data_IF_420112504756
#
_entry.id   IF_420112504756
#
_cell.length_a   1.000
_cell.length_b   1.000
_cell.length_c   1.000
_cell.angle_alpha   90.00
_cell.angle_beta   90.00
_cell.angle_gamma   90.00
#
_symmetry.space_group_name_H-M   'P 1'
#
loop_
_entity.id
_entity.type
_entity.pdbx_description
1 polymer ?
#
# COMPACT_ATOMS: atom_id res chain seq x y z
N UNK A 1 13.43 3.01 -17.86
CA UNK A 1 12.37 2.82 -16.62
C UNK A 1 11.39 1.61 -16.22
N UNK A 2 11.71 0.79 -15.74
CA UNK A 2 11.10 0.01 -15.42
C UNK A 2 9.68 0.37 -15.76
N UNK A 3 8.31 -0.75 -16.44
CA UNK A 3 6.92 -0.37 -16.56
C UNK A 3 6.09 -0.16 -14.75
N UNK A 4 6.93 -0.84 -13.71
CA UNK A 4 6.19 -1.29 -12.98
C UNK A 4 6.33 0.07 -12.15
N UNK A 5 7.42 0.73 -12.40
CA UNK A 5 7.39 1.90 -11.32
C UNK A 5 7.78 3.46 -11.27
N UNK A 6 6.77 4.49 -11.01
CA UNK A 6 6.74 5.63 -11.61
C UNK A 6 7.26 6.54 -10.41
N UNK A 7 8.34 7.49 -10.82
CA UNK A 7 9.03 8.45 -9.98
C UNK A 7 9.05 9.45 -10.85
N UNK A 8 8.18 10.81 -10.69
CA UNK A 8 8.31 11.97 -11.41
C UNK A 8 9.41 12.78 -10.78
N UNK A 9 10.00 12.85 -9.62
CA UNK A 9 11.35 13.14 -9.39
C UNK A 9 12.55 12.49 -8.75
N UNK A 10 12.88 11.76 -9.80
CA UNK A 10 14.25 10.76 -10.27
C UNK A 10 15.36 11.88 -9.06
N UNK A 11 15.78 11.71 -8.47
CA UNK A 11 17.39 11.67 -6.85
C UNK A 11 18.00 10.33 -7.01
N UNK A 12 19.09 10.06 -7.96
CA UNK A 12 19.19 8.66 -7.57
C UNK A 12 20.37 9.27 -6.86
N UNK A 13 20.49 10.10 -6.17
CA UNK A 13 21.54 10.43 -5.21
C UNK A 13 21.37 10.22 -3.78
N UNK A 14 19.53 10.03 -3.66
CA UNK A 14 18.96 10.60 -2.68
C UNK A 14 19.21 9.04 -1.73
N UNK A 15 19.32 9.57 -0.33
CA UNK A 15 19.99 8.89 0.29
C UNK A 15 19.10 7.54 1.39
N UNK A 16 17.43 7.82 0.88
CA UNK A 16 16.23 6.30 1.03
C UNK A 16 15.53 6.80 0.06
N UNK A 17 14.88 5.75 -0.31
CA UNK A 17 13.60 5.51 -0.87
C UNK A 17 12.76 5.52 -0.25
N UNK A 18 11.53 6.35 -0.80
CA UNK A 18 10.32 5.64 0.01
C UNK A 18 9.62 4.91 -1.21
N UNK A 19 8.81 4.09 -1.36
CA UNK A 19 8.01 3.27 -2.54
C UNK A 19 6.90 3.00 -1.84
N UNK A 20 5.98 3.25 -2.56
CA UNK A 20 4.55 3.72 -2.34
C UNK A 20 3.71 2.96 -2.75
N UNK A 21 2.95 1.78 -2.36
CA UNK A 21 2.01 0.76 -2.61
C UNK A 21 0.36 1.27 -2.94
N UNK A 22 0.20 1.33 -4.08
CA UNK A 22 -1.71 1.87 -4.47
C UNK A 22 -3.03 0.87 -3.39
N UNK A 23 -3.69 1.62 -3.32
CA UNK A 23 -4.50 0.97 -2.81
C UNK A 23 -5.34 0.06 -4.18
N UNK A 24 -6.78 -0.93 -4.16
CA UNK A 24 -6.99 -1.67 -4.98
C UNK A 24 -7.58 -0.76 -5.96
N UNK A 25 -7.38 -1.12 -6.99
CA UNK A 25 -7.86 -0.41 -8.55
C UNK A 25 -7.19 0.72 -8.49
N UNK A 26 -6.57 1.68 -7.90
CA UNK A 26 -5.87 2.82 -7.83
C UNK A 26 -4.12 2.22 -8.76
N UNK A 27 -4.00 3.70 -9.27
CA UNK A 27 -2.76 3.84 -10.40
C UNK A 27 -1.31 4.17 -9.43
N UNK A 28 -0.77 4.76 -9.81
CA UNK A 28 0.59 5.16 -9.32
C UNK A 28 0.83 7.03 -9.34
N UNK A 29 0.11 7.39 -9.91
CA UNK A 29 -0.11 8.83 -9.61
C UNK A 29 -0.20 9.54 -8.87
N UNK A 30 -1.00 9.20 -7.67
CA UNK A 30 -1.39 9.73 -6.63
C UNK A 30 0.18 10.05 -5.90
N UNK A 31 1.20 8.89 -5.43
CA UNK A 31 2.23 8.83 -4.78
C UNK A 31 3.28 9.31 -5.29
N UNK A 32 3.44 9.29 -7.12
CA UNK A 32 4.30 9.88 -7.35
C UNK A 32 4.56 11.28 -7.55
N UNK A 33 3.51 11.92 -7.06
CA UNK A 33 3.52 13.38 -6.68
C UNK A 33 4.38 13.80 -5.84
N UNK A 34 4.08 13.28 -5.02
CA UNK A 34 4.70 13.13 -3.41
C UNK A 34 6.05 13.62 -3.58
N UNK A 35 6.85 12.53 -4.68
CA UNK A 35 8.14 13.40 -4.57
C UNK A 35 8.61 15.04 -4.86
N UNK A 36 7.48 15.95 -5.01
CA UNK A 36 7.55 17.25 -4.57
C UNK A 36 7.26 17.75 -3.43
N UNK A 37 7.19 16.40 -2.46
CA UNK A 37 6.85 17.23 -1.11
C UNK A 37 8.19 17.08 -0.51
N UNK A 38 8.79 15.93 -0.70
CA UNK A 38 10.27 15.64 0.49
C UNK A 38 11.12 16.33 -0.40
N UNK A 39 12.28 16.40 0.19
CA UNK A 39 13.98 17.41 -0.23
C UNK A 39 14.39 16.46 -0.65
N UNK A 40 15.70 16.92 -1.35
CA UNK A 40 16.47 16.00 -2.45
C UNK A 40 17.22 14.64 -1.69
N UNK A 41 16.97 14.46 -0.14
CA UNK A 41 17.55 12.99 0.75
C UNK A 41 16.43 11.77 0.15
N UNK A 42 15.13 12.01 -0.07
CA UNK A 42 14.01 10.84 -0.18
C UNK A 42 13.66 11.05 -1.80
N UNK A 43 13.79 9.52 -2.44
CA UNK A 43 13.36 9.72 -3.64
C UNK A 43 11.90 8.67 -3.17
N UNK A 44 10.56 9.44 -4.25
CA UNK A 44 10.11 8.75 -3.86
C UNK A 44 9.18 8.01 -5.15
N UNK A 45 9.18 6.68 -5.10
CA UNK A 45 8.46 5.96 -6.48
C UNK A 45 7.54 5.03 -5.70
N UNK A 46 6.38 5.23 -6.76
CA UNK A 46 5.15 4.63 -7.01
C UNK A 46 5.33 3.23 -7.59
N UNK A 47 4.48 2.50 -6.83
CA UNK A 47 4.07 0.95 -7.50
C UNK A 47 2.55 1.22 -8.96
N UNK A 48 3.39 0.14 -9.61
CA UNK A 48 2.27 0.81 -10.70
C UNK A 48 2.00 -1.32 -11.13
N UNK A 49 0.85 -1.14 -11.06
CA UNK A 49 0.45 -2.98 -11.35
C UNK A 49 0.11 -2.57 -12.31
N UNK A 50 0.17 -4.28 -13.69
CA UNK A 50 -0.53 -4.71 -14.44
C UNK A 50 -2.17 -4.23 -14.86
N UNK A 51 -2.77 -3.92 -15.99
CA UNK A 51 -3.66 -3.53 -16.12
C UNK A 51 -4.65 -2.22 -16.44
N UNK A 52 -3.23 -1.16 -15.78
CA UNK A 52 -4.21 0.44 -15.47
C UNK A 52 -2.69 1.25 -16.01
N UNK A 53 -2.70 2.58 -16.58
CA UNK A 53 -2.34 3.68 -16.95
C UNK A 53 -1.67 3.00 -18.36
N UNK A 54 -0.27 3.10 -18.32
CA UNK A 54 0.64 2.82 -18.99
C UNK A 54 0.71 1.37 -19.31
N UNK A 55 0.12 0.72 -18.49
CA UNK A 55 0.03 -0.96 -18.27
C UNK A 55 -1.18 -1.40 -18.64
N UNK A 56 -2.28 -0.94 -19.54
CA UNK A 56 -3.45 -1.02 -19.54
C UNK A 56 -3.69 -2.35 -20.71
N UNK A 57 -2.74 -2.11 -21.26
CA UNK A 57 -2.71 -3.67 -22.28
C UNK A 57 -2.21 -4.69 -21.64
N UNK A 58 -1.99 -4.50 -20.50
CA UNK A 58 -1.01 -5.98 -19.48
C UNK A 58 -2.38 -6.67 -19.40
N UNK A 59 -2.48 -7.74 -18.76
CA UNK A 59 -3.17 -8.50 -18.21
C UNK A 59 -2.89 -8.57 -16.56
N UNK A 60 -4.40 -8.67 -16.05
CA UNK A 60 -4.35 -7.84 -14.40
C UNK A 60 -3.10 -9.84 -13.67
N UNK A 61 -2.97 -8.86 -12.49
CA UNK A 61 -2.23 -9.96 -11.82
C UNK A 61 -3.47 -10.81 -10.86
N UNK A 62 -3.45 -12.49 -10.89
CA UNK A 62 -4.04 -13.15 -10.23
C UNK A 62 -4.00 -13.45 -8.57
N UNK A 63 -2.21 -13.02 -8.20
CA UNK A 63 -2.10 -13.58 -7.35
C UNK A 63 -1.03 -12.92 -6.26
N UNK A 64 -1.04 -12.55 -5.18
CA UNK A 64 -0.48 -12.08 -4.05
C UNK A 64 1.08 -12.33 -4.34
N UNK A 65 1.69 -13.61 -5.00
CA UNK A 65 2.63 -13.77 -5.08
C UNK A 65 3.08 -13.39 -6.57
N UNK A 66 2.06 -12.65 -7.75
CA UNK A 66 2.88 -12.42 -8.87
C UNK A 66 2.98 -11.18 -8.47
N UNK A 67 2.23 -11.08 -7.86
CA UNK A 67 2.79 -8.89 -7.38
C UNK A 67 3.90 -9.05 -6.82
N UNK A 68 4.36 -10.03 -5.36
CA UNK A 68 5.70 -9.89 -4.93
C UNK A 68 6.71 -9.94 -5.74
N UNK A 69 6.31 -11.14 -6.27
CA UNK A 69 7.62 -11.53 -7.70
C UNK A 69 8.05 -10.68 -8.66
N UNK A 70 7.01 -9.83 -9.18
CA UNK A 70 7.38 -8.88 -9.93
C UNK A 70 8.22 -7.47 -9.18
N UNK A 71 7.78 -7.14 -8.32
CA UNK A 71 7.91 -6.06 -7.39
C UNK A 71 9.49 -6.24 -6.67
N UNK A 72 9.88 -7.44 -6.48
CA UNK A 72 10.72 -7.93 -5.92
C UNK A 72 11.80 -7.96 -7.14
N UNK A 73 11.53 -8.75 -8.21
CA UNK A 73 12.55 -8.70 -9.66
C UNK A 73 12.86 -7.33 -9.88
N UNK A 74 12.23 -6.29 -10.31
CA UNK A 74 12.20 -4.82 -10.57
C UNK A 74 13.11 -4.35 -9.43
N UNK A 75 12.96 -4.08 -8.12
CA UNK A 75 12.91 -3.26 -6.63
C UNK A 75 14.67 -3.78 -6.41
N UNK A 76 14.97 -5.75 -6.40
CA UNK A 76 15.80 -5.93 -5.63
C UNK A 76 17.42 -5.22 -6.21
N UNK A 77 17.58 -4.79 -7.23
CA UNK A 77 19.01 -3.97 -8.14
C UNK A 77 19.05 -2.66 -7.17
N UNK A 78 17.86 -1.93 -6.68
CA UNK A 78 17.77 -0.45 -6.25
C UNK A 78 17.77 -0.59 -5.07
N UNK A 79 17.44 -1.80 -4.16
CA UNK A 79 17.30 -1.93 -3.06
C UNK A 79 18.59 -2.03 -1.92
N UNK A 80 19.58 -2.94 -2.66
CA UNK A 80 20.95 -3.43 -1.93
C UNK A 80 22.01 -1.74 -2.11
N UNK A 81 22.40 -1.96 -1.11
CA UNK A 81 23.19 -0.56 -0.43
C UNK A 81 22.80 1.06 0.15
N UNK A 82 21.00 0.61 -0.27
CA UNK A 82 20.40 2.41 0.12
C UNK A 82 19.48 2.04 1.19
N UNK A 83 19.11 2.54 1.60
CA UNK A 83 17.94 2.87 2.49
C UNK A 83 17.12 2.77 1.93
N UNK A 84 15.99 2.06 1.92
CA UNK A 84 14.35 2.28 2.02
C UNK A 84 13.31 1.95 3.06
N UNK A 85 12.14 2.36 2.57
CA UNK A 85 11.01 2.33 3.22
C UNK A 85 9.99 2.19 2.44
N UNK A 86 8.97 1.55 2.85
CA UNK A 86 7.52 1.44 2.41
C UNK A 86 6.06 2.09 3.06
N UNK A 87 5.93 2.26 1.91
CA UNK A 87 4.25 3.10 2.74
C UNK A 87 3.31 1.97 1.62
N UNK A 88 1.86 2.16 2.38
CA UNK A 88 0.67 1.04 1.48
C UNK A 88 -0.57 1.24 2.43
N UNK A 89 -1.60 2.03 1.42
CA UNK A 89 -2.81 2.04 1.74
C UNK A 89 -3.29 0.96 1.68
N UNK A 90 -4.52 0.71 2.31
CA UNK A 90 -5.72 -0.30 2.09
C UNK A 90 -5.25 -1.48 1.28
N UNK A 91 -5.76 -1.94 -0.13
CA UNK A 91 -5.04 -3.16 -0.23
C UNK A 91 -3.00 -3.23 -1.04
N UNK A 92 -2.76 -1.41 -1.09
CA UNK A 92 -0.89 -1.20 -0.55
C UNK A 92 -0.81 -1.87 0.57
N UNK A 93 -1.47 -1.56 1.76
CA UNK A 93 -0.61 -2.03 3.17
C UNK A 93 -0.37 -3.56 3.13
N UNK A 94 -1.25 -4.70 2.45
CA UNK A 94 -1.02 -5.86 1.97
C UNK A 94 -0.13 -6.48 1.10
N UNK A 95 0.33 -5.28 0.05
CA UNK A 95 1.16 -5.64 -1.06
C UNK A 95 2.67 -5.51 -0.40
N UNK A 96 2.69 -4.22 0.19
CA UNK A 96 4.02 -3.73 0.95
C UNK A 96 4.49 -4.17 1.85
N UNK A 97 3.37 -4.91 3.02
CA UNK A 97 3.92 -6.23 3.95
C UNK A 97 4.55 -7.59 3.22
N UNK A 98 3.32 -8.34 2.53
CA UNK A 98 3.69 -9.48 1.75
C UNK A 98 5.44 -9.13 1.08
N UNK A 99 5.60 -8.05 0.51
CA UNK A 99 7.23 -8.04 0.00
C UNK A 99 7.88 -7.49 0.95
N UNK A 100 7.66 -6.55 1.76
CA UNK A 100 8.46 -6.83 2.96
C UNK A 100 9.51 -7.77 3.52
N UNK A 101 8.26 -8.96 3.76
CA UNK A 101 8.16 -9.74 4.66
C UNK A 101 9.38 -11.12 3.49
N UNK A 102 8.77 -11.56 2.35
CA UNK A 102 9.55 -12.20 1.05
C UNK A 102 10.92 -11.72 0.69
N UNK A 103 10.89 -10.51 0.79
CA UNK A 103 12.54 -9.20 0.57
C UNK A 103 13.55 -10.30 2.11
N UNK A 104 12.82 -10.36 3.54
CA UNK A 104 13.39 -10.37 4.34
C UNK A 104 13.38 -12.49 4.51
N UNK A 105 12.96 -13.24 4.21
CA UNK A 105 12.94 -14.64 4.18
C UNK A 105 13.90 -14.86 3.25
N UNK A 106 14.18 -14.16 1.67
CA UNK A 106 15.00 -14.50 0.47
C UNK A 106 16.30 -13.87 0.68
N UNK A 107 15.96 -12.62 1.04
CA UNK A 107 17.70 -12.04 0.71
C UNK A 107 17.97 -11.30 1.91
N UNK A 108 17.40 -11.46 3.10
CA UNK A 108 17.50 -11.02 3.74
C UNK A 108 17.62 -9.51 4.25
N UNK A 109 17.11 -8.96 3.07
CA UNK A 109 16.76 -7.54 2.91
C UNK A 109 15.38 -6.67 3.68
N UNK A 110 15.32 -6.06 4.48
CA UNK A 110 14.00 -5.27 5.49
C UNK A 110 13.94 -3.85 5.23
N UNK A 111 12.73 -3.55 4.78
CA UNK A 111 12.69 -2.09 5.11
C UNK A 111 13.26 -1.17 6.44
N UNK A 112 14.10 -0.15 6.01
CA UNK A 112 13.86 0.53 7.45
C UNK A 112 12.88 0.73 8.56
N UNK A 113 11.57 1.11 7.63
CA UNK A 113 10.41 1.62 8.40
C UNK A 113 8.88 0.77 7.19
N UNK A 114 7.76 0.46 7.89
CA UNK A 114 6.82 -0.06 7.26
C UNK A 114 5.54 1.09 7.58
N UNK A 115 5.19 1.52 6.74
CA UNK A 115 3.76 2.43 6.75
C UNK A 115 2.93 1.50 6.69
N UNK A 116 1.96 1.25 7.09
CA UNK A 116 0.82 0.43 6.91
C UNK A 116 -0.84 1.68 6.82
N UNK A 117 -1.27 1.89 6.00
CA UNK A 117 -2.64 2.85 6.14
C UNK A 117 -3.70 2.20 5.51
N UNK A 118 -4.94 2.38 6.54
CA UNK A 118 -6.30 1.83 6.53
C UNK A 118 -6.80 0.69 6.29
N UNK A 119 -5.95 -0.29 6.81
CA UNK A 119 -6.12 -1.41 7.04
C UNK A 119 -5.91 -2.70 8.05
N UNK A 120 -6.83 -3.37 8.24
CA UNK A 120 -6.28 -4.26 9.44
C UNK A 120 -5.22 -5.22 9.49
N UNK A 121 -4.17 -5.81 10.29
CA UNK A 121 -3.76 -6.89 9.94
C UNK A 121 -4.18 -7.97 9.13
N UNK A 122 -3.54 -9.01 8.12
CA UNK A 122 -3.90 -9.60 7.86
C UNK A 122 -4.59 -11.21 8.19
N UNK A 123 -4.29 -11.40 9.26
CA UNK A 123 -4.69 -12.28 10.28
C UNK A 123 -5.85 -11.70 11.28
N UNK A 124 -6.46 -10.85 11.36
CA UNK A 124 -7.22 -10.09 12.28
C UNK A 124 -8.66 -10.82 11.62
N UNK A 125 -9.42 -11.88 12.70
CA UNK A 125 -10.04 -12.71 12.63
C UNK A 125 -11.78 -12.02 11.57
N UNK A 126 -12.36 -10.49 11.91
CA UNK A 126 -13.02 -9.92 11.15
C UNK A 126 -12.85 -10.06 9.50
N UNK A 127 -11.58 -10.17 9.08
CA UNK A 127 -11.64 -10.39 7.77
C UNK A 127 -11.71 -11.57 7.08
N UNK A 128 -11.45 -12.85 8.08
CA UNK A 128 -11.49 -13.93 7.63
C UNK A 128 -13.02 -14.45 7.70
N UNK A 129 -13.53 -14.15 8.38
CA UNK A 129 -15.09 -14.30 8.66
C UNK A 129 -16.15 -13.39 7.75
N UNK A 130 -15.81 -12.40 7.62
CA UNK A 130 -16.64 -11.76 6.14
C UNK A 130 -16.38 -12.31 4.72
N UNK A 131 -18.01 -11.58 4.28
CA UNK A 131 -18.15 -12.84 2.71
C UNK A 131 -17.18 -11.84 1.73
N UNK A 132 -16.06 -12.88 1.04
CA UNK A 132 -15.95 -12.74 0.18
C UNK A 132 -16.13 -11.55 -1.05
N UNK A 133 -15.39 -10.42 -0.58
CA UNK A 133 -16.45 -9.76 -2.25
C UNK A 133 -15.73 -9.72 -3.22
N UNK A 134 -14.79 -10.39 -3.48
CA UNK A 134 -15.17 -11.46 -4.88
C UNK A 134 -16.19 -12.27 -5.54
N UNK A 135 -16.61 -12.38 -4.30
CA UNK A 135 -18.30 -13.39 -4.50
C UNK A 135 -19.51 -12.70 -5.07
N UNK A 136 -19.64 -11.47 -4.97
CA UNK A 136 -20.44 -10.10 -4.89
C UNK A 136 -20.56 -10.13 -6.18
N UNK A 137 -22.22 -10.16 -6.77
CA UNK A 137 -22.38 -9.71 -7.78
C UNK A 137 -22.13 -8.61 -8.15
N UNK A 138 -22.37 -7.70 -9.51
CA UNK A 138 -21.98 -6.20 -9.88
C UNK A 138 -22.64 -5.16 -9.22
N UNK A 139 -24.02 -5.79 -8.89
CA UNK A 139 -24.36 -4.78 -8.08
C UNK A 139 -24.38 -4.65 -6.41
N UNK A 140 -24.24 -5.47 -6.12
CA UNK A 140 -23.61 -6.00 -4.35
C UNK A 140 -22.01 -5.02 -4.28
N UNK A 141 -21.21 -5.47 -5.13
CA UNK A 141 -20.10 -4.93 -5.38
C UNK A 141 -20.06 -3.70 -5.08
N UNK A 142 -20.64 -3.24 -6.23
CA UNK A 142 -20.84 -1.61 -6.44
C UNK A 142 -21.33 -0.56 -4.78
N UNK A 143 -22.53 -1.35 -4.37
CA UNK A 143 -22.56 -0.73 -3.09
C UNK A 143 -21.99 -1.12 -2.05
N UNK A 144 -21.09 -2.09 -2.29
CA UNK A 144 -20.03 -2.28 -0.97
C UNK A 144 -18.74 -0.93 -1.17
N UNK A 145 -18.47 -1.25 -2.82
CA UNK A 145 -17.50 0.46 -3.02
C UNK A 145 -17.45 1.49 -2.42
N UNK A 146 -19.04 1.98 -2.55
CA UNK A 146 -19.94 3.13 -2.23
C UNK A 146 -19.95 3.24 -0.89
N UNK A 147 -20.17 1.92 -0.04
CA UNK A 147 -20.08 1.80 1.66
C UNK A 147 -18.30 2.39 1.73
N UNK A 148 -17.64 1.67 0.99
CA UNK A 148 -15.97 2.10 1.57
C UNK A 148 -15.56 3.49 1.49
N UNK A 149 -16.57 4.29 0.32
CA UNK A 149 -16.26 6.06 -0.12
C UNK A 149 -15.16 5.76 -0.57
N UNK A 150 -14.54 7.46 -1.04
CA UNK A 150 -13.47 7.58 -1.91
C UNK A 150 -13.60 7.37 -3.91
N UNK A 151 -15.34 7.27 -3.92
CA UNK A 151 -15.60 6.82 -5.56
C UNK A 151 -16.43 8.12 -5.54
N UNK A 152 -15.87 8.68 -6.90
CA UNK A 152 -16.41 10.06 -7.10
C UNK A 152 -17.73 9.68 -7.28
N UNK A 153 -18.29 10.65 -6.99
CA UNK A 153 -20.03 10.54 -7.92
C UNK A 153 -20.15 10.54 -9.40
N UNK A 154 -19.05 11.54 -9.95
CA UNK A 154 -19.31 11.50 -11.28
C UNK A 154 -18.80 9.97 -11.95
N UNK A 155 -18.21 9.58 -11.21
CA UNK A 155 -18.03 7.60 -11.76
C UNK A 155 -19.04 6.80 -11.60
N UNK A 156 -19.44 7.02 -10.28
CA UNK A 156 -20.96 6.12 -9.95
C UNK A 156 -21.97 6.63 -10.80
N UNK A 157 -22.47 7.88 -11.36
CA UNK A 157 -23.43 8.20 -12.66
C UNK A 157 -22.77 8.15 -13.62
N UNK A 158 -21.73 7.51 -14.14
CA UNK A 158 -21.25 6.86 -15.67
C UNK A 158 -20.75 5.74 -15.69
N UNK A 159 -21.83 5.15 -17.01
CA UNK A 159 -21.97 3.54 -16.79
C UNK A 159 -20.15 3.81 -17.50
N UNK A 160 -20.04 4.31 -18.74
CA UNK A 160 -18.25 4.09 -19.22
C UNK A 160 -17.14 4.68 -18.62
N UNK A 161 -17.37 5.63 -17.78
CA UNK A 161 -16.74 5.75 -16.45
C UNK A 161 -16.31 4.26 -15.35
N UNK A 162 -17.58 3.96 -14.80
CA UNK A 162 -17.58 2.49 -13.99
C UNK A 162 -16.78 1.13 -14.81
N UNK A 163 -16.98 1.24 -16.22
CA UNK A 163 -16.60 0.07 -16.85
C UNK A 163 -15.12 -0.05 -16.93
N UNK A 164 -14.50 1.33 -16.85
CA UNK A 164 -12.97 1.19 -16.79
C UNK A 164 -12.50 1.30 -15.34
N UNK A 165 -13.34 1.91 -14.45
CA UNK A 165 -13.16 2.17 -12.72
C UNK A 165 -12.73 0.40 -12.63
N UNK A 166 -14.40 0.03 -12.28
CA UNK A 166 -14.39 -1.62 -11.98
C UNK A 166 -13.40 -2.69 -11.87
N UNK A 167 -12.81 -2.84 -13.53
CA UNK A 167 -11.99 -4.03 -13.56
C UNK A 167 -10.87 -4.37 -12.89
N UNK A 168 -9.79 -3.24 -13.28
CA UNK A 168 -8.86 -3.51 -12.11
C UNK A 168 -8.92 -3.09 -10.39
N UNK A 169 -10.40 -2.83 -10.30
CA UNK A 169 -10.47 -2.87 -8.95
C UNK A 169 -11.01 -3.99 -7.82
N UNK A 170 -12.25 -4.65 -9.26
CA UNK A 170 -12.16 -5.95 -9.14
C UNK A 170 -10.93 -7.53 -9.13
N UNK A 171 -10.24 -6.96 -9.79
CA UNK A 171 -8.84 -7.75 -9.92
C UNK A 171 -8.03 -7.55 -8.52
N UNK A 172 -7.83 -6.40 -8.06
CA UNK A 172 -7.23 -6.33 -6.85
C UNK A 172 -8.06 -7.21 -5.78
N UNK A 173 -9.03 -6.99 -5.43
CA UNK A 173 -10.04 -7.18 -4.49
C UNK A 173 -9.75 -8.57 -4.29
N UNK A 174 -9.77 -9.49 -5.58
CA UNK A 174 -9.96 -11.02 -5.70
C UNK A 174 -8.45 -11.40 -5.25
N UNK A 175 -7.64 -10.79 -5.22
CA UNK A 175 -6.05 -10.75 -5.08
C UNK A 175 -5.78 -10.61 -3.20
N UNK A 176 -6.93 -9.61 -2.80
CA UNK A 176 -6.61 -9.34 -1.22
C UNK A 176 -7.37 -10.82 -0.62
N UNK A 177 -9.10 -10.84 -1.38
CA UNK A 177 -9.69 -11.77 -0.98
C UNK A 177 -8.84 -13.55 0.17
N UNK A 178 -8.53 -13.34 -1.66
CA UNK A 178 -7.28 -14.39 -1.81
C UNK A 178 -6.07 -14.75 -0.52
N UNK A 179 -5.37 -13.77 -0.45
CA UNK A 179 -4.22 -13.47 0.17
C UNK A 179 -4.91 -13.63 2.07
N UNK A 180 -5.71 -12.73 2.23
CA UNK A 180 -6.34 -12.90 3.93
C UNK A 180 -6.53 -14.23 3.74
N UNK A 181 -7.51 -14.52 3.44
CA UNK A 181 -7.66 -16.19 3.70
C UNK A 181 -6.83 -17.49 3.32
N UNK A 182 -5.72 -17.52 3.14
CA UNK A 182 -4.80 -18.01 2.99
C UNK A 182 -3.67 -17.59 3.86
N UNK A 183 -3.46 -16.39 4.47
CA UNK A 183 -2.64 -15.92 5.67
C UNK A 183 -2.68 -16.82 7.04
N UNK A 184 -1.83 -16.93 7.23
CA UNK A 184 -1.90 -18.22 8.33
C UNK A 184 -0.29 -17.13 9.48
N UNK A 185 -1.08 -16.51 10.33
CA UNK A 185 -0.29 -16.16 11.46
C UNK A 185 1.37 -16.85 12.00
N UNK A 186 2.03 -16.32 11.37
CA UNK A 186 3.26 -16.47 11.52
C UNK A 186 3.76 -16.57 13.43
N UNK A 187 4.07 -17.81 13.75
CA UNK A 187 4.29 -18.37 15.29
C UNK A 187 5.04 -16.72 15.90
N UNK A 188 6.26 -16.33 15.33
CA UNK A 188 6.94 -15.06 15.81
C UNK A 188 6.86 -14.36 14.83
N UNK A 189 6.55 -12.73 15.26
CA UNK A 189 7.17 -11.41 14.34
C UNK A 189 7.96 -11.90 13.09
N UNK A 190 7.79 -11.83 11.70
CA UNK A 190 8.01 -12.05 10.74
C UNK A 190 9.01 -10.83 9.97
N UNK A 191 8.61 -9.52 10.83
CA UNK A 191 9.55 -8.40 10.57
C UNK A 191 10.32 -7.92 11.88
N UNK A 192 11.18 -7.42 11.30
CA UNK A 192 11.97 -6.66 12.90
C UNK A 192 12.25 -4.96 12.31
N UNK A 193 11.66 -4.59 10.87
CA UNK A 193 11.56 -2.89 11.65
C UNK A 193 10.58 -2.09 11.94
N UNK A 194 10.71 -1.27 12.31
CA UNK A 194 9.77 -0.50 12.95
C UNK A 194 8.11 -0.21 11.94
N UNK A 195 7.22 -0.34 12.65
CA UNK A 195 5.82 -0.41 11.72
C UNK A 195 4.86 0.76 12.40
N UNK A 196 4.84 1.46 11.44
CA UNK A 196 3.51 2.65 11.47
C UNK A 196 2.30 2.25 10.98
N UNK A 197 1.49 2.18 11.79
CA UNK A 197 -0.27 2.37 11.40
C UNK A 197 -0.84 3.72 10.88
N UNK A 198 -1.44 4.23 10.16
CA UNK A 198 -2.05 5.14 9.58
C UNK A 198 -3.34 4.46 9.77
N UNK A 199 -4.80 5.43 10.09
CA UNK A 199 -6.00 5.18 10.22
C UNK A 199 -6.94 6.68 9.89
N UNK A 200 -8.24 6.83 8.99
CA UNK A 200 -8.94 7.68 9.47
C UNK A 200 -10.25 7.43 10.52
N UNK A 201 -10.17 8.38 11.47
CA UNK A 201 -11.04 8.32 12.62
C UNK A 201 -12.96 8.36 12.13
N UNK A 202 -13.18 7.79 11.21
CA UNK A 202 -14.52 7.94 10.71
C UNK A 202 -14.35 6.65 9.30
N UNK A 203 -13.32 5.90 9.21
CA UNK A 203 -13.23 4.44 8.65
C UNK A 203 -14.18 3.46 9.32
N UNK A 204 -13.99 2.60 8.25
CA UNK A 204 -14.76 0.99 8.70
C UNK A 204 -13.41 0.55 9.84
N UNK A 205 -14.15 -0.06 11.13
CA UNK A 205 -13.14 -0.55 12.10
C UNK A 205 -12.27 -1.18 11.48
N UNK A 206 -10.80 -0.57 11.86
CA UNK A 206 -9.58 -1.95 11.85
C UNK A 206 -8.98 -2.06 12.56
N UNK A 207 -8.34 -3.71 13.18
CA UNK A 207 -7.72 -4.09 13.92
C UNK A 207 -6.18 -3.73 13.66
N UNK A 208 -5.98 -2.26 14.06
CA UNK A 208 -4.36 -1.68 14.03
C UNK A 208 -3.83 -2.18 14.91
N UNK A 209 -4.19 -2.36 16.09
CA UNK A 209 -3.33 -3.26 17.12
C UNK A 209 -2.55 -4.68 16.68
N UNK A 210 -3.58 -5.38 16.12
CA UNK A 210 -2.90 -6.31 15.57
C UNK A 210 -1.61 -6.69 14.53
N UNK A 211 -1.29 -5.61 13.76
CA UNK A 211 0.11 -4.70 13.23
C UNK A 211 1.46 -5.50 14.21
N UNK A 212 0.84 -4.99 15.59
CA UNK A 212 2.27 -5.03 16.25
C UNK A 212 2.87 -6.45 16.29
N UNK A 213 1.85 -7.50 16.36
CA UNK A 213 2.14 -8.68 16.36
C UNK A 213 3.05 -9.59 15.53
N UNK A 214 3.07 -8.58 14.16
CA UNK A 214 3.81 -8.82 12.76
C UNK A 214 5.48 -7.73 12.71
N UNK A 215 5.25 -7.77 13.83
CA UNK A 215 6.68 -6.83 13.91
C UNK A 215 7.25 -6.61 15.08
N UNK A 216 8.49 -7.06 15.30
CA UNK A 216 9.62 -6.76 16.73
C UNK A 216 10.14 -6.08 16.65
N UNK A 217 10.10 -4.77 15.91
CA UNK A 217 10.55 -3.08 15.93
C UNK A 217 9.52 -2.43 16.63
N UNK A 218 9.86 -1.25 16.46
CA UNK A 218 9.33 0.03 17.06
C UNK A 218 7.93 -0.30 16.28
N UNK A 219 6.21 0.25 17.24
CA UNK A 219 4.93 -0.07 16.81
C UNK A 219 4.53 1.55 17.65
N UNK A 220 3.58 2.22 16.19
CA UNK A 220 3.01 3.60 16.32
C UNK A 220 1.82 3.39 15.60
N UNK A 221 0.59 3.81 16.25
CA UNK A 221 -0.53 4.23 15.92
C UNK A 221 -0.78 5.41 15.63
N UNK A 222 -1.31 6.43 14.18
CA UNK A 222 -1.88 7.26 14.46
C UNK A 222 -3.37 7.69 13.79
N UNK A 223 -4.00 8.44 14.06
CA UNK A 223 -5.55 8.42 13.13
C UNK A 223 -5.55 9.76 13.06
N UNK A 224 -6.19 10.15 11.80
CA UNK A 224 -6.49 11.45 11.19
C UNK A 224 -7.95 11.41 10.96
N UNK A 225 -8.50 12.82 10.73
CA UNK A 225 -10.06 12.86 10.49
C UNK A 225 -10.12 12.43 8.88
N UNK A 226 -11.36 12.07 8.99
CA UNK A 226 -11.81 11.51 7.35
C UNK A 226 -12.51 10.01 7.75
N UNK A 227 -12.52 9.29 6.93
CA UNK A 227 -13.04 8.15 6.30
C UNK A 227 -11.64 7.33 5.66
N UNK A 228 -12.03 5.96 4.63
CA UNK A 228 -10.78 5.41 4.17
C UNK A 228 -10.01 6.31 3.88
N UNK A 229 -10.43 7.13 2.51
CA UNK A 229 -9.47 8.12 1.70
C UNK A 229 -9.22 9.48 1.99
N UNK A 230 -8.89 9.48 4.15
CA UNK A 230 -8.76 10.33 4.62
C UNK A 230 -7.01 10.46 4.02
N UNK A 231 -6.22 10.01 3.36
CA UNK A 231 -5.10 10.70 2.67
C UNK A 231 -5.72 11.74 1.57
N UNK A 232 -6.57 11.30 1.07
CA UNK A 232 -6.87 12.84 -0.41
C UNK A 232 -7.35 13.93 0.36
N UNK A 233 -7.66 14.09 1.73
CA UNK A 233 -7.74 15.64 1.88
C UNK A 233 -6.11 16.11 2.12
N UNK A 234 -5.96 17.60 1.61
CA UNK A 234 -4.67 17.94 1.62
C UNK A 234 -3.98 18.40 3.26
N UNK A 235 -5.00 18.64 3.95
CA UNK A 235 -4.03 18.70 5.55
C UNK A 235 -3.76 17.58 5.84
N UNK A 236 -4.42 16.38 5.79
CA UNK A 236 -3.98 15.15 6.02
C UNK A 236 -2.81 14.40 5.14
N UNK A 237 -3.06 14.81 4.06
CA UNK A 237 -1.64 14.35 2.85
C UNK A 237 -0.38 14.97 3.55
N UNK A 238 -0.94 16.27 3.65
CA UNK A 238 0.56 16.78 4.31
C UNK A 238 1.29 16.77 5.48
N UNK A 239 0.43 16.18 6.60
CA UNK A 239 0.26 16.09 7.74
C UNK A 239 1.11 14.62 7.90
N UNK A 240 0.56 13.28 6.88
CA UNK A 240 1.20 11.94 6.44
C UNK A 240 2.35 12.16 6.12
N UNK A 241 2.93 13.48 5.34
CA UNK A 241 3.95 13.58 4.39
C UNK A 241 5.20 13.95 5.54
N UNK A 242 4.70 15.16 6.09
CA UNK A 242 5.43 15.86 7.02
C UNK A 242 5.97 14.74 7.97
N UNK A 243 5.02 14.10 8.50
CA UNK A 243 4.90 12.55 9.80
C UNK A 243 6.29 11.70 8.74
N UNK A 244 5.98 11.54 7.67
CA UNK A 244 7.22 10.47 7.28
C UNK A 244 8.26 11.10 6.52
N UNK A 245 8.72 12.32 6.71
CA UNK A 245 9.85 13.15 6.46
C UNK A 245 10.61 13.08 7.50
N UNK A 246 10.00 13.46 8.42
CA UNK A 246 10.86 13.61 9.90
C UNK A 246 11.33 12.61 10.91
N UNK A 247 10.38 11.39 10.28
CA UNK A 247 11.21 9.81 10.89
C UNK A 247 12.38 9.30 9.76
N UNK A 248 11.88 9.89 9.08
CA UNK A 248 13.68 9.42 7.67
C UNK A 248 14.86 9.77 7.93
N UNK A 249 14.71 11.99 8.81
CA UNK A 249 15.28 12.80 9.01
C UNK A 249 16.05 12.46 10.08
N UNK A 250 15.21 11.20 11.29
CA UNK A 250 15.79 11.14 12.39
C UNK A 250 16.65 9.90 12.44
N UNK A 251 16.04 9.17 11.24
CA UNK A 251 16.83 7.93 11.24
C UNK A 251 18.39 8.46 9.96
N UNK A 252 18.27 9.02 9.68
CA UNK A 252 19.91 9.13 9.13
C UNK A 252 20.54 10.01 10.30
N UNK A 253 20.32 10.62 11.17
CA UNK A 253 21.16 11.47 12.04
C UNK A 253 21.77 9.84 12.63
N UNK A 254 21.27 8.61 13.19
CA UNK A 254 21.38 7.83 13.46
C UNK A 254 22.34 6.73 13.10
N UNK A 255 22.48 6.63 11.93
CA UNK A 255 23.50 5.83 10.96
C UNK A 255 24.86 6.80 10.65
#
# INVERSE_FOLDING_TARGET
>A
MDKLVNCFYGRPDALTRLFCFPWAGGGSLFYARWGGFFDESVEVCSIRLPGRESRSSEPFTQSMDQIIDEVITVLLPQLQGKSFVFFGHSFGAFTSFATAVRLKEKYGLEPAHLFVSGASAPHAKFLHSSIKKSELNDGEFLKWVTSVGGTPAEILGNKEALQLFLPPLKADVIVFDNFVRSFDKPASPPLSCSLTCFDGTEDIPHDLAAWQELTSGDFNIHKMPGGHFYLKDPKNEKSLVTYISKYLETTERNL
#
